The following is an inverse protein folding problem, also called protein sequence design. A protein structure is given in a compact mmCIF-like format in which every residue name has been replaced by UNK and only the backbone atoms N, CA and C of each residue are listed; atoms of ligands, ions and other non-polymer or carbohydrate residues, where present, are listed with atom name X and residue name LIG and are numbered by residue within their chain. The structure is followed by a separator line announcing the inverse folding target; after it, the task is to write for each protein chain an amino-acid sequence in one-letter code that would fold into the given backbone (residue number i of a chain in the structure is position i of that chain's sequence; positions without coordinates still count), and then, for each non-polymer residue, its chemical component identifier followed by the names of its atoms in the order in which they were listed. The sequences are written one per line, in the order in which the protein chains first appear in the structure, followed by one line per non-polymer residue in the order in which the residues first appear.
data_IF_406131727883
#
_entry.id   IF_406131727883
#
_cell.length_a   1.000
_cell.length_b   1.000
_cell.length_c   1.000
_cell.angle_alpha   90.00
_cell.angle_beta   90.00
_cell.angle_gamma   90.00
#
_symmetry.space_group_name_H-M   'P 1'
#
loop_
_entity.id
_entity.type
_entity.pdbx_description
1 polymer ?
#
# COMPACT_ATOMS: atom_id res chain seq x y z
N UNK A 1 -3.59 3.26 -15.31
CA UNK A 1 -3.08 4.09 -14.06
C UNK A 1 -2.03 4.13 -13.44
N UNK A 2 -1.90 4.13 -12.32
CA UNK A 2 -0.72 4.06 -11.65
C UNK A 2 -0.20 2.31 -11.54
N UNK A 3 -1.65 1.89 -10.96
CA UNK A 3 -1.80 0.70 -10.57
C UNK A 3 -1.41 -0.54 -11.98
N UNK A 4 -2.15 0.02 -13.02
CA UNK A 4 -1.20 -0.56 -14.30
C UNK A 4 0.28 -0.54 -14.35
N UNK A 5 1.08 0.70 -14.16
CA UNK A 5 1.88 1.35 -14.07
C UNK A 5 3.11 0.18 -13.58
N UNK A 6 2.37 -0.37 -12.30
CA UNK A 6 3.30 -0.53 -11.03
C UNK A 6 2.89 -2.01 -11.32
N UNK A 7 2.20 -2.68 -12.33
CA UNK A 7 1.75 -3.82 -12.52
C UNK A 7 0.65 -4.61 -11.18
N UNK A 8 0.43 -3.39 -10.30
CA UNK A 8 -0.25 -4.23 -9.07
C UNK A 8 -1.62 -3.96 -9.48
N UNK A 9 -2.72 -5.12 -9.22
CA UNK A 9 -4.18 -4.70 -9.22
C UNK A 9 -4.85 -5.51 -8.21
N UNK A 10 -5.20 -4.18 -7.42
CA UNK A 10 -6.00 -4.25 -6.61
C UNK A 10 -7.38 -4.36 -6.62
N UNK A 11 -8.32 -4.83 -5.92
CA UNK A 11 -9.86 -4.73 -5.74
C UNK A 11 -9.96 -3.11 -5.04
N UNK A 12 -10.77 -2.74 -5.77
CA UNK A 12 -11.05 -0.96 -5.47
C UNK A 12 -12.73 -1.64 -5.15
N UNK A 13 -12.79 -1.36 -3.75
CA UNK A 13 -14.63 -1.14 -3.16
C UNK A 13 -14.54 0.37 -2.37
N UNK A 14 -15.77 1.00 -2.80
CA UNK A 14 -16.04 2.39 -2.08
C UNK A 14 -16.35 2.42 -0.64
N UNK A 15 -16.32 2.77 0.35
CA UNK A 15 -17.12 2.69 1.50
C UNK A 15 -18.64 3.19 1.76
N UNK A 16 -18.55 4.04 0.54
CA UNK A 16 -20.30 5.01 -0.16
C UNK A 16 -21.13 4.08 -0.34
N UNK A 17 -20.58 2.42 -0.91
CA UNK A 17 -21.31 1.61 -1.27
C UNK A 17 -22.19 0.45 -0.43
N UNK A 18 -21.56 0.61 1.00
CA UNK A 18 -21.28 -0.23 1.79
C UNK A 18 -22.22 0.08 3.08
N UNK A 19 -22.74 1.37 2.98
CA UNK A 19 -24.06 1.80 3.99
C UNK A 19 -23.94 1.81 5.21
N UNK A 20 -22.60 2.06 5.93
CA UNK A 20 -22.20 2.02 7.27
C UNK A 20 -22.90 2.60 8.14
N UNK A 21 -23.92 3.35 8.16
CA UNK A 21 -24.54 4.15 9.22
C UNK A 21 -23.27 5.76 9.47
N UNK A 22 -24.16 6.35 10.83
CA UNK A 22 -23.56 7.28 11.44
C UNK A 22 -22.81 6.33 12.65
N UNK A 23 -21.65 6.72 12.81
CA UNK A 23 -20.60 5.29 13.87
C UNK A 23 -19.52 6.33 13.75
N UNK A 24 -18.57 6.08 15.31
CA UNK A 24 -17.31 6.45 15.62
C UNK A 24 -16.21 5.97 14.32
N UNK A 25 -15.57 7.05 14.29
CA UNK A 25 -14.20 6.85 13.28
C UNK A 25 -13.15 5.13 13.17
N UNK A 26 -13.38 4.79 14.06
CA UNK A 26 -12.99 3.52 14.53
C UNK A 26 -13.76 2.48 14.21
N UNK A 27 -14.64 2.28 14.89
CA UNK A 27 -15.90 1.27 14.76
C UNK A 27 -16.43 1.44 13.30
N UNK A 28 -16.39 2.43 12.58
CA UNK A 28 -16.25 2.46 11.19
C UNK A 28 -15.38 1.64 10.43
N UNK A 29 -14.25 1.59 10.57
CA UNK A 29 -12.75 0.84 10.03
C UNK A 29 -13.13 -0.41 9.73
N UNK A 30 -13.79 -0.95 11.45
CA UNK A 30 -13.97 -2.52 11.72
C UNK A 30 -15.18 -2.77 10.87
N UNK A 31 -16.37 -2.02 10.92
CA UNK A 31 -17.45 -2.55 10.02
C UNK A 31 -17.06 -2.64 8.38
N UNK A 32 -15.48 -1.74 7.93
CA UNK A 32 -15.61 -1.54 6.39
C UNK A 32 -14.70 -3.07 6.45
N UNK A 33 -13.91 -3.48 7.42
CA UNK A 33 -13.36 -4.59 7.21
C UNK A 33 -14.05 -5.76 7.47
N UNK A 34 -15.16 -6.19 8.57
CA UNK A 34 -16.43 -6.85 8.32
C UNK A 34 -16.94 -7.02 6.98
N UNK A 35 -17.54 -6.17 6.37
CA UNK A 35 -18.63 -5.91 5.28
C UNK A 35 -17.55 -6.27 4.00
N UNK A 36 -16.22 -6.55 3.80
CA UNK A 36 -15.43 -7.04 3.07
C UNK A 36 -14.79 -8.45 3.72
N UNK A 37 -14.74 -8.95 4.86
CA UNK A 37 -14.89 -10.13 5.45
C UNK A 37 -13.24 -9.99 5.20
N UNK A 38 -12.44 -8.93 5.71
CA UNK A 38 -10.70 -8.52 5.78
C UNK A 38 -10.86 -9.24 6.92
N UNK A 39 -9.33 -9.67 7.22
CA UNK A 39 -9.00 -10.72 9.15
C UNK A 39 -7.82 -9.46 9.21
N UNK A 40 -7.21 -8.26 8.31
CA UNK A 40 -6.43 -7.65 8.98
C UNK A 40 -6.10 -6.07 8.62
N UNK A 41 -6.22 -4.76 9.24
CA UNK A 41 -6.30 -3.57 9.14
C UNK A 41 -5.34 -3.27 8.63
N UNK A 42 -4.35 -2.61 7.61
CA UNK A 42 -3.07 -2.07 7.77
C UNK A 42 -3.53 -0.47 7.71
N UNK A 43 -2.71 0.70 8.65
CA UNK A 43 -3.03 2.15 8.72
C UNK A 43 -1.46 2.68 8.72
N UNK A 44 -1.37 3.74 8.94
CA UNK A 44 -0.16 4.78 8.37
C UNK A 44 -0.13 4.76 9.70
N UNK A 45 1.58 5.07 10.05
CA UNK A 45 2.09 5.00 11.92
C UNK A 45 1.42 6.43 12.16
N UNK A 46 0.74 7.36 11.37
CA UNK A 46 0.59 8.73 12.15
C UNK A 46 -1.06 8.39 12.87
N UNK A 47 -2.11 7.15 12.40
CA UNK A 47 -2.86 6.78 12.79
C UNK A 47 -3.27 6.36 14.09
N UNK A 48 -2.09 6.05 14.65
CA UNK A 48 -2.04 5.53 16.07
C UNK A 48 -2.50 6.04 17.02
N UNK A 49 -2.21 7.36 16.98
CA UNK A 49 -2.81 8.43 17.85
C UNK A 49 -4.18 8.77 18.09
N UNK A 50 -5.44 8.19 17.22
CA UNK A 50 -6.36 8.20 16.71
C UNK A 50 -6.94 7.16 17.17
N UNK A 51 -6.86 5.91 16.20
CA UNK A 51 -7.01 4.41 16.31
C UNK A 51 -6.59 4.03 17.97
N UNK A 52 -5.75 4.80 18.84
CA UNK A 52 -5.48 3.96 19.93
C UNK A 52 -4.77 2.47 20.08
N UNK A 53 -5.15 1.85 21.30
CA UNK A 53 -4.71 0.82 21.44
C UNK A 53 -5.47 -0.87 20.41
N UNK A 54 -6.21 -0.17 19.29
CA UNK A 54 -7.30 -1.38 18.61
C UNK A 54 -8.21 -2.00 19.18
N UNK A 55 -8.44 -1.54 20.53
CA UNK A 55 -9.44 -2.44 21.38
C UNK A 55 -10.77 -3.06 20.44
N UNK A 56 -11.26 -1.91 19.79
CA UNK A 56 -12.51 -2.57 18.86
C UNK A 56 -11.88 -3.56 17.72
N UNK A 57 -10.71 -3.08 16.96
CA UNK A 57 -10.29 -4.21 16.14
C UNK A 57 -9.76 -6.11 16.79
N UNK A 58 -9.45 -5.40 18.14
CA UNK A 58 -9.20 -7.38 18.48
C UNK A 58 -10.91 -7.64 19.15
N UNK A 59 -11.45 -6.94 19.80
CA UNK A 59 -13.25 -7.39 19.81
C UNK A 59 -13.75 -7.95 18.65
N UNK A 60 -13.32 -7.46 17.05
CA UNK A 60 -14.05 -8.28 16.11
C UNK A 60 -12.88 -8.85 15.60
N UNK A 61 -11.94 -9.98 16.23
CA UNK A 61 -10.73 -10.18 15.32
C UNK A 61 -10.50 -10.45 13.99
N UNK A 62 -9.58 -8.69 14.18
CA UNK A 62 -9.49 -8.30 13.05
C UNK A 62 -8.07 -7.68 13.65
N UNK A 63 -7.03 -7.95 12.68
CA UNK A 63 -5.45 -7.94 13.15
C UNK A 63 -5.35 -6.32 12.48
N UNK A 64 -4.78 -5.60 13.79
CA UNK A 64 -4.31 -4.22 13.39
C UNK A 64 -2.93 -3.79 13.21
N UNK A 65 -2.52 -3.32 11.81
CA UNK A 65 -1.15 -3.41 11.99
C UNK A 65 -0.85 -1.66 11.38
N UNK A 66 0.47 -1.15 11.98
CA UNK A 66 0.67 -0.41 11.18
C UNK A 66 1.68 0.02 10.66
N UNK A 67 2.38 0.37 9.05
CA UNK A 67 2.96 0.41 8.50
C UNK A 67 4.19 1.38 9.10
N UNK A 68 5.40 0.25 8.74
CA UNK A 68 6.98 0.35 8.85
C UNK A 68 7.18 1.06 7.37
N UNK A 69 7.75 2.50 6.92
CA UNK A 69 8.51 2.59 5.59
C UNK A 69 9.72 2.58 6.05
N UNK A 70 10.21 1.74 5.34
CA UNK A 70 11.89 1.45 5.32
C UNK A 70 11.66 1.93 3.44
N UNK A 71 12.70 2.78 2.92
CA UNK A 71 12.17 2.75 1.58
C UNK A 71 13.79 2.60 1.06
N UNK A 72 13.50 2.05 -0.46
CA UNK A 72 14.76 1.61 -0.86
C UNK A 72 15.11 2.76 -1.89
N UNK A 73 16.72 2.92 -1.54
CA UNK A 73 17.35 4.21 -2.22
C UNK A 73 17.17 4.06 -3.82
N UNK A 74 16.48 4.99 -4.55
CA UNK A 74 16.93 4.96 -6.15
C UNK A 74 17.38 6.22 -6.36
N UNK A 75 17.75 5.76 -7.87
CA UNK A 75 18.23 7.08 -8.30
C UNK A 75 17.72 8.96 -8.67
N UNK A 76 17.43 9.42 -7.59
CA UNK A 76 17.35 10.80 -8.10
C UNK A 76 17.52 11.99 -9.10
N UNK A 77 18.94 11.98 -9.57
CA UNK A 77 19.95 12.49 -9.79
C UNK A 77 20.80 13.85 -9.39
N UNK A 78 20.22 14.21 -8.21
CA UNK A 78 20.14 15.45 -7.59
C UNK A 78 21.07 15.30 -6.38
N UNK A 79 21.61 14.61 -6.34
CA UNK A 79 22.78 14.20 -4.68
C UNK A 79 22.30 12.63 -4.03
N UNK A 80 22.31 13.10 -2.41
CA UNK A 80 22.09 11.80 -1.59
C UNK A 80 20.99 11.13 -1.66
N UNK A 81 20.18 10.29 -1.51
CA UNK A 81 18.47 9.95 -1.70
C UNK A 81 17.94 10.51 -0.73
N UNK A 82 16.99 11.16 -0.48
CA UNK A 82 15.66 11.25 0.00
C UNK A 82 14.84 10.43 -0.15
N UNK A 83 14.52 9.70 1.20
CA UNK A 83 12.96 8.74 1.35
C UNK A 83 11.60 9.90 1.85
N UNK A 84 10.18 9.43 1.96
CA UNK A 84 9.66 10.38 2.35
C UNK A 84 8.87 11.20 1.26
N UNK A 85 9.26 10.55 -0.29
CA UNK A 85 8.33 11.55 -1.17
C UNK A 85 7.75 10.97 -1.73
N UNK A 86 6.67 11.46 -2.82
CA UNK A 86 5.51 11.47 -3.50
C UNK A 86 5.87 10.13 -4.41
N UNK A 87 5.23 8.78 -4.54
CA UNK A 87 5.28 7.98 -5.48
C UNK A 87 5.65 8.81 -6.93
N UNK A 88 5.07 9.95 -7.26
CA UNK A 88 5.15 9.89 -8.58
C UNK A 88 7.14 10.70 -8.74
N UNK A 89 7.48 11.09 -7.76
CA UNK A 89 9.22 10.77 -7.73
C UNK A 89 9.41 9.72 -8.44
N UNK A 90 9.54 8.66 -7.52
CA UNK A 90 9.94 7.60 -8.30
C UNK A 90 9.30 7.05 -9.57
N UNK A 91 8.06 7.50 -10.20
CA UNK A 91 7.74 7.22 -11.36
C UNK A 91 8.61 8.02 -12.14
N UNK A 92 8.80 9.36 -12.36
CA UNK A 92 9.45 10.14 -13.07
C UNK A 92 11.03 9.50 -13.22
N UNK A 93 11.44 9.40 -12.07
CA UNK A 93 13.24 9.56 -12.02
C UNK A 93 13.33 7.45 -12.86
N UNK A 94 12.65 6.75 -12.43
CA UNK A 94 12.43 5.32 -12.46
C UNK A 94 11.68 4.57 -13.91
N UNK A 95 10.57 5.28 -14.11
CA UNK A 95 10.10 4.92 -15.15
C UNK A 95 9.29 3.60 -14.96
N UNK A 96 9.42 2.47 -15.97
CA UNK A 96 8.96 1.07 -15.78
C UNK A 96 9.83 -0.09 -14.90
N UNK A 97 11.09 0.65 -14.35
CA UNK A 97 11.82 0.13 -13.28
C UNK A 97 11.20 0.35 -11.67
N UNK A 98 9.93 1.58 -11.60
CA UNK A 98 9.90 1.62 -10.16
C UNK A 98 8.97 0.84 -9.16
N UNK A 99 8.47 -0.35 -10.34
CA UNK A 99 7.86 -1.42 -9.38
C UNK A 99 9.16 -2.16 -8.45
N UNK A 100 10.28 -2.11 -8.79
CA UNK A 100 11.49 -2.80 -8.23
C UNK A 100 11.45 -1.70 -6.92
N UNK A 101 11.48 -1.05 -6.65
CA UNK A 101 11.11 0.42 -5.61
C UNK A 101 10.05 0.74 -4.86
N UNK A 102 9.05 0.29 -5.42
CA UNK A 102 7.54 0.84 -4.48
C UNK A 102 7.18 -0.81 -3.73
N UNK A 103 8.03 -1.16 -3.53
CA UNK A 103 7.99 -2.28 -2.13
C UNK A 103 7.84 -2.06 -0.73
N UNK A 104 6.60 -2.67 -0.23
CA UNK A 104 6.90 -1.92 1.74
C UNK A 104 7.29 -3.61 1.73
N UNK A 105 8.92 -3.74 2.72
CA UNK A 105 8.80 -5.04 3.02
C UNK A 105 7.40 -5.48 4.05
N UNK A 106 7.88 -7.29 4.13
CA UNK A 106 7.05 -7.35 5.29
C UNK A 106 5.38 -7.42 4.69
N UNK A 107 5.19 -6.63 3.96
CA UNK A 107 3.35 -6.66 3.63
C UNK A 107 2.68 -7.12 2.96
N UNK A 108 3.95 -7.39 1.03
CA UNK A 108 3.08 -8.39 0.45
C UNK A 108 3.35 -9.73 1.18
N UNK A 109 2.19 -10.10 1.64
CA UNK A 109 1.78 -11.44 2.24
C UNK A 109 1.41 -12.15 0.76
N UNK A 110 1.68 -13.44 0.38
CA UNK A 110 1.46 -14.03 -0.77
C UNK A 110 -0.15 -13.64 -1.71
N UNK A 111 -1.18 -14.05 -0.42
CA UNK A 111 -2.25 -13.55 -0.98
C UNK A 111 -2.83 -12.33 -1.93
N UNK A 112 -1.66 -11.27 -1.88
CA UNK A 112 -2.35 -9.69 -2.22
C UNK A 112 -2.20 -9.82 -3.43
N UNK A 113 -2.01 -11.00 -4.26
CA UNK A 113 -2.38 -11.26 -6.27
C UNK A 113 -1.10 -10.60 -6.89
N UNK A 114 0.09 -10.56 -6.03
CA UNK A 114 1.82 -9.82 -6.68
C UNK A 114 2.12 -11.05 -7.04
N UNK A 115 2.58 -11.26 -8.36
CA UNK A 115 3.15 -12.75 -8.97
C UNK A 115 4.45 -12.74 -8.65
N UNK A 116 5.29 -13.75 -7.40
CA UNK A 116 6.76 -13.57 -6.97
C UNK A 116 7.35 -13.56 -8.05
N UNK A 117 7.22 -14.10 -9.77
CA UNK A 117 7.44 -14.25 -11.10
C UNK A 117 8.25 -12.80 -12.14
N UNK A 118 7.26 -11.71 -11.66
CA UNK A 118 7.53 -11.03 -12.79
C UNK A 118 8.41 -10.09 -12.07
N UNK A 119 9.33 -10.03 -11.01
CA UNK A 119 10.19 -8.94 -10.29
C UNK A 119 11.71 -9.28 -10.96
N UNK A 120 11.73 -10.11 -11.96
CA UNK A 120 13.15 -10.49 -13.16
C UNK A 120 12.90 -10.48 -14.27
N UNK A 121 11.61 -10.24 -14.83
CA UNK A 121 12.00 -10.06 -16.25
C UNK A 121 12.69 -8.98 -17.05
N UNK A 122 13.89 -9.31 -17.80
CA UNK A 122 14.48 -8.36 -18.58
C UNK A 122 13.32 -7.72 -19.84
N UNK A 123 13.03 -6.36 -19.23
CA UNK A 123 12.36 -5.59 -20.15
C UNK A 123 13.52 -5.26 -21.08
N UNK A 124 13.39 -4.92 -22.74
CA UNK A 124 14.64 -5.35 -23.31
C UNK A 124 14.61 -3.72 -23.36
N UNK A 125 15.74 -2.98 -23.11
CA UNK A 125 15.68 -1.44 -23.31
C UNK A 125 15.35 -0.40 -24.88
N UNK A 126 13.90 -0.53 -25.27
CA UNK A 126 13.89 0.54 -26.45
C UNK A 126 14.15 1.81 -26.29
N UNK A 127 15.53 2.54 -26.11
CA UNK A 127 16.03 3.91 -26.72
C UNK A 127 15.13 4.60 -27.67
N UNK A 128 14.27 5.72 -27.61
CA UNK A 128 14.22 6.40 -28.45
C UNK A 128 14.38 7.58 -28.14
N UNK A 129 14.93 7.99 -29.50
CA UNK A 129 15.79 9.69 -29.33
C UNK A 129 14.53 10.45 -29.20
#
# INVERSE_FOLDING_TARGET
DICDFLNFKPEFKRSSELNLGPIDRTDRLVRLCKSVGATSYLSGPSAQGYIGEGEAFKKAGIELEFAHYEFEPYPQGHGAFVGEVSILDLLFHCGPQAGKYAQLPGYLKEDCGVAPDMLNAPHEAHTIA
#
